data_IF_662936126681
#
_entry.id   IF_662936126681
#
_cell.length_a   1.000
_cell.length_b   1.000
_cell.length_c   1.000
_cell.angle_alpha   90.00
_cell.angle_beta   90.00
_cell.angle_gamma   90.00
#
_symmetry.space_group_name_H-M   'P 1'
#
loop_
_entity.id
_entity.type
_entity.pdbx_description
1 polymer ?
#
# COMPACT_ATOMS: atom_id res chain seq x y z
N UNK A 1 14.25 -7.10 5.20
CA UNK A 1 12.84 -6.25 5.32
C UNK A 1 11.57 -7.64 5.83
N UNK A 2 11.66 -8.74 4.77
CA UNK A 2 10.79 -9.54 4.33
C UNK A 2 9.99 -10.27 6.06
N UNK A 3 10.64 -10.90 6.27
CA UNK A 3 10.89 -11.72 7.55
C UNK A 3 10.29 -10.59 9.04
N UNK A 4 10.36 -9.42 9.40
CA UNK A 4 9.64 -8.84 9.49
C UNK A 4 8.30 -8.04 9.18
N UNK A 5 7.70 -7.98 8.26
CA UNK A 5 6.50 -7.90 7.72
C UNK A 5 5.91 -9.30 8.01
N UNK A 6 6.36 -10.36 7.40
CA UNK A 6 5.03 -11.54 7.81
C UNK A 6 5.21 -11.75 9.12
N UNK A 7 5.99 -11.36 9.68
CA UNK A 7 5.57 -11.49 11.09
C UNK A 7 4.46 -10.73 12.17
N UNK A 8 4.00 -9.49 11.40
CA UNK A 8 3.85 -8.33 11.66
C UNK A 8 2.09 -8.43 11.26
N UNK A 9 2.02 -9.56 9.80
CA UNK A 9 0.81 -9.13 9.20
C UNK A 9 0.16 -10.19 9.31
N UNK A 10 -1.09 -9.80 9.71
CA UNK A 10 -2.13 -10.24 10.44
C UNK A 10 -3.68 -9.76 9.78
N UNK A 11 -4.65 -10.71 8.87
CA UNK A 11 -5.50 -10.61 8.65
C UNK A 11 -5.10 -9.22 6.97
N UNK A 12 -5.48 -8.62 7.14
CA UNK A 12 -5.55 -7.82 5.40
C UNK A 12 -4.81 -6.56 6.07
N UNK A 13 -4.02 -6.53 6.85
CA UNK A 13 -2.81 -5.65 7.93
C UNK A 13 -1.46 -5.01 6.54
N UNK A 14 -1.26 -6.39 6.41
CA UNK A 14 0.58 -6.50 4.99
C UNK A 14 1.10 -5.96 5.86
N UNK A 15 1.71 -5.32 5.11
CA UNK A 15 3.16 -4.17 5.70
C UNK A 15 2.59 -2.70 6.37
N UNK A 16 1.62 -2.80 6.39
CA UNK A 16 1.09 -1.52 7.07
C UNK A 16 1.67 -0.89 8.44
N UNK A 17 1.35 -2.36 9.56
CA UNK A 17 2.23 -1.70 11.04
C UNK A 17 4.19 -1.65 10.97
N UNK A 18 4.37 -2.62 9.88
CA UNK A 18 5.83 -2.69 9.47
C UNK A 18 6.58 -1.15 9.17
N UNK A 19 6.29 -0.85 8.57
CA UNK A 19 6.36 0.66 7.43
C UNK A 19 5.97 1.95 8.70
N UNK A 20 5.13 1.51 10.12
CA UNK A 20 4.94 2.79 10.51
C UNK A 20 5.92 2.63 11.56
N UNK A 21 6.35 1.41 11.92
CA UNK A 21 7.78 1.32 12.98
C UNK A 21 8.45 1.55 12.49
N UNK A 22 9.01 1.34 11.57
CA UNK A 22 9.55 2.23 10.42
C UNK A 22 9.96 3.24 9.87
N UNK A 23 9.08 4.07 10.17
CA UNK A 23 9.10 5.57 9.34
C UNK A 23 9.88 6.37 9.08
N UNK A 24 10.84 6.32 10.50
CA UNK A 24 12.08 7.36 10.25
C UNK A 24 13.41 6.51 8.95
N UNK A 25 12.71 5.36 8.48
CA UNK A 25 13.52 4.72 7.67
C UNK A 25 12.89 4.81 5.91
N UNK A 26 11.51 5.43 6.08
CA UNK A 26 10.87 5.50 4.62
C UNK A 26 11.25 6.79 4.38
N UNK A 27 11.72 6.54 3.03
CA UNK A 27 11.59 7.72 2.24
C UNK A 27 9.72 8.19 1.71
N UNK A 28 9.00 8.96 1.41
CA UNK A 28 8.27 9.22 0.85
C UNK A 28 8.81 9.60 -0.80
N UNK A 29 7.83 9.34 -1.54
CA UNK A 29 8.14 9.43 -3.26
C UNK A 29 6.69 10.36 -3.37
N UNK A 30 7.05 11.53 -3.95
CA UNK A 30 5.66 12.20 -4.82
C UNK A 30 5.04 11.76 -5.89
N UNK A 31 3.86 10.81 -6.09
CA UNK A 31 2.95 10.71 -7.13
C UNK A 31 1.73 10.50 -7.20
N UNK A 32 1.66 11.86 -6.86
CA UNK A 32 0.28 12.49 -6.66
C UNK A 32 -0.44 12.85 -7.99
N UNK A 33 0.70 12.90 -9.34
CA UNK A 33 0.09 13.59 -10.56
C UNK A 33 0.33 12.11 -11.77
N UNK A 34 0.94 10.86 -11.11
CA UNK A 34 0.97 9.41 -12.22
C UNK A 34 -0.60 8.86 -12.02
N UNK A 35 -1.31 8.87 -11.07
CA UNK A 35 -2.58 7.92 -10.64
C UNK A 35 -3.33 8.58 -9.83
N UNK A 36 -4.53 8.26 -9.92
CA UNK A 36 -5.77 8.82 -9.15
C UNK A 36 -5.84 7.16 -7.84
N UNK A 37 -6.23 7.62 -6.89
CA UNK A 37 -6.37 6.66 -5.75
C UNK A 37 -6.89 5.75 -5.48
N UNK A 38 -8.17 5.47 -6.90
CA UNK A 38 -8.66 3.91 -7.08
C UNK A 38 -8.20 2.96 -6.84
N UNK A 39 -8.46 1.74 -6.32
CA UNK A 39 -8.43 0.15 -6.44
C UNK A 39 -9.16 0.11 -6.91
N UNK A 40 -8.78 -1.45 -7.85
CA UNK A 40 -9.51 -2.06 -9.21
C UNK A 40 -10.04 -3.86 -8.20
N UNK A 41 -11.03 -3.53 -7.81
CA UNK A 41 -10.58 -5.00 -6.69
C UNK A 41 -12.37 -5.47 -6.94
N UNK A 42 -12.99 -4.86 -8.25
CA UNK A 42 -14.13 -5.88 -8.84
C UNK A 42 -14.47 -5.21 -10.27
N UNK A 43 -15.03 -5.84 -10.92
CA UNK A 43 -15.45 -5.45 -12.42
C UNK A 43 -16.14 -4.48 -12.37
N UNK A 44 -16.79 -3.86 -11.76
CA UNK A 44 -17.43 -2.55 -11.63
C UNK A 44 -16.19 -1.26 -11.53
N UNK A 45 -15.50 -1.44 -10.89
CA UNK A 45 -14.22 -0.43 -10.77
C UNK A 45 -13.68 -0.34 -11.99
N UNK A 46 -13.93 -1.30 -13.01
CA UNK A 46 -13.32 -1.14 -14.36
C UNK A 46 -13.77 0.11 -15.22
N UNK A 47 -15.16 1.13 -15.07
CA UNK A 47 -14.95 2.09 -15.33
C UNK A 47 -14.17 3.37 -14.76
N UNK A 48 -13.16 2.94 -14.09
CA UNK A 48 -11.93 4.18 -13.62
C UNK A 48 -10.84 4.14 -14.45
N UNK A 49 -11.04 3.33 -15.39
CA UNK A 49 -9.67 3.22 -16.47
C UNK A 49 -9.60 3.96 -17.78
N UNK A 50 -10.92 4.51 -17.96
CA UNK A 50 -11.45 5.06 -19.22
C UNK A 50 -11.15 6.60 -19.24
#
# INVERSE_FOLDING_TARGET
HWAGVAASATGDQGARAYLRRHAGDVALVECGDVAEAYDIDTEADLAHLE
#
